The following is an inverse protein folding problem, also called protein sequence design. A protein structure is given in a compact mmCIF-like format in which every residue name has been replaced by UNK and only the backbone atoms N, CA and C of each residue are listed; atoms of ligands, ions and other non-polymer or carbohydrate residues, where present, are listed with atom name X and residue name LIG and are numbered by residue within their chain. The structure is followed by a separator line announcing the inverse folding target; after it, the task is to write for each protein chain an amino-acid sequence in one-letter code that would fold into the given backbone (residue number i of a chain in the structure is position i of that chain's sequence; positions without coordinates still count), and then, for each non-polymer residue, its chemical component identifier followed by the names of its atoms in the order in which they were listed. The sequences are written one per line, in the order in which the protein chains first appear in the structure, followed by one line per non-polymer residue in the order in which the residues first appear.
data_IF_676511672220
#
_entry.id   IF_676511672220
#
_cell.length_a   1.000
_cell.length_b   1.000
_cell.length_c   1.000
_cell.angle_alpha   90.00
_cell.angle_beta   90.00
_cell.angle_gamma   90.00
#
_symmetry.space_group_name_H-M   'P 1'
#
loop_
_entity.id
_entity.type
_entity.pdbx_description
1 polymer ?
#
# COMPACT_ATOMS: atom_id res chain seq x y z
N UNK A 1 -6.63 -31.39 20.63
CA UNK A 1 -5.49 -31.32 19.70
C UNK A 1 -6.09 -31.44 18.38
N UNK A 2 -6.32 -30.66 17.39
CA UNK A 2 -6.67 -30.58 16.07
C UNK A 2 -6.25 -29.38 15.64
N UNK A 3 -5.27 -29.84 14.51
CA UNK A 3 -4.74 -29.63 13.35
C UNK A 3 -4.31 -28.41 13.17
N UNK A 4 -3.36 -27.63 12.94
CA UNK A 4 -2.62 -27.03 12.14
C UNK A 4 -2.92 -26.27 10.87
N UNK A 5 -4.01 -25.04 10.69
CA UNK A 5 -4.48 -24.47 9.63
C UNK A 5 -2.89 -23.96 9.02
N UNK A 6 -1.90 -24.76 8.25
CA UNK A 6 -0.56 -24.39 7.72
C UNK A 6 -1.24 -23.28 6.75
N UNK A 7 -1.30 -22.01 6.83
CA UNK A 7 -1.20 -20.95 5.95
C UNK A 7 0.11 -21.15 5.16
N UNK A 8 -0.37 -22.15 4.03
CA UNK A 8 0.36 -22.38 3.09
C UNK A 8 0.42 -21.10 2.04
N UNK A 9 0.49 -19.88 2.48
CA UNK A 9 0.87 -18.34 1.59
C UNK A 9 2.13 -18.81 0.99
N UNK A 10 2.32 -19.31 -0.17
CA UNK A 10 3.28 -19.01 -1.29
C UNK A 10 3.37 -17.90 -1.13
N UNK A 11 4.39 -16.77 -1.12
CA UNK A 11 5.04 -15.79 -1.38
C UNK A 11 4.18 -15.36 -2.82
N UNK A 12 3.01 -15.12 -2.95
CA UNK A 12 2.15 -14.54 -4.07
C UNK A 12 3.77 -13.51 -4.99
N UNK A 13 3.99 -13.97 -5.84
CA UNK A 13 4.88 -12.54 -6.48
C UNK A 13 4.10 -11.80 -6.96
N UNK A 14 5.00 -10.33 -6.51
CA UNK A 14 4.24 -9.28 -6.88
C UNK A 14 4.17 -9.11 -8.65
N UNK A 15 2.78 -8.63 -8.53
CA UNK A 15 2.27 -8.27 -9.93
C UNK A 15 2.72 -6.57 -9.94
N UNK A 16 3.74 -6.39 -11.26
CA UNK A 16 4.29 -5.44 -11.70
C UNK A 16 3.87 -4.86 -13.10
N UNK A 17 3.36 -3.24 -12.72
CA UNK A 17 2.87 -2.66 -13.52
C UNK A 17 3.93 -2.16 -14.22
N UNK A 18 4.19 -2.45 -15.43
CA UNK A 18 5.98 -1.88 -16.22
C UNK A 18 5.56 -0.48 -16.95
N UNK A 19 5.84 0.81 -16.90
CA UNK A 19 5.29 2.05 -17.33
C UNK A 19 6.98 2.57 -18.19
N UNK A 20 7.08 2.64 -19.29
CA UNK A 20 8.49 3.44 -20.15
C UNK A 20 8.80 4.30 -19.53
N UNK A 21 10.03 4.26 -18.68
CA UNK A 21 10.73 5.52 -17.87
C UNK A 21 9.92 6.01 -17.09
N UNK A 22 9.30 4.80 -16.31
CA UNK A 22 8.87 5.24 -14.65
C UNK A 22 9.09 3.39 -13.77
N UNK A 23 9.66 4.39 -12.33
CA UNK A 23 9.89 3.59 -11.64
C UNK A 23 8.73 3.06 -10.49
N UNK A 24 7.93 1.59 -10.21
CA UNK A 24 6.85 1.65 -9.34
C UNK A 24 7.52 2.14 -8.09
N UNK A 25 6.92 3.07 -7.58
CA UNK A 25 7.24 3.77 -6.18
C UNK A 25 5.63 3.81 -5.06
N UNK A 26 4.86 3.22 -5.43
CA UNK A 26 3.83 2.33 -4.83
C UNK A 26 3.67 1.01 -4.45
N UNK A 27 3.32 0.60 -3.45
CA UNK A 27 3.31 -0.55 -3.38
C UNK A 27 1.92 -1.02 -2.80
N UNK A 28 0.64 -1.61 -3.50
CA UNK A 28 -0.29 -1.82 -2.87
C UNK A 28 -0.36 -3.59 -2.24
N UNK A 29 -1.00 -3.56 -0.95
CA UNK A 29 -1.22 -5.31 -0.34
C UNK A 29 -2.53 -4.72 -0.83
N UNK A 30 -3.48 -5.39 -1.87
CA UNK A 30 -4.59 -6.51 -1.67
C UNK A 30 -4.87 -7.75 -1.52
N UNK A 31 -5.58 -7.91 -0.16
CA UNK A 31 -5.84 -9.38 0.31
C UNK A 31 -5.08 -9.71 -0.13
N UNK A 32 -3.76 -9.78 0.57
CA UNK A 32 -2.62 -10.59 0.50
C UNK A 32 -1.42 -10.54 -0.70
N UNK A 33 -2.04 -10.27 -2.00
CA UNK A 33 -1.52 -9.93 -3.38
C UNK A 33 -0.81 -8.35 -3.08
N UNK A 34 0.68 -8.61 -3.59
CA UNK A 34 1.15 -7.73 -3.71
C UNK A 34 1.32 -6.46 -5.23
N UNK A 35 1.04 -5.12 -5.15
CA UNK A 35 1.15 -5.11 -6.75
C UNK A 35 2.22 -3.62 -6.59
N UNK A 36 2.93 -3.63 -7.33
CA UNK A 36 3.95 -2.51 -7.98
C UNK A 36 3.46 -1.77 -8.78
N UNK A 37 3.33 -0.46 -8.70
CA UNK A 37 2.59 0.63 -9.38
C UNK A 37 3.04 1.93 -8.92
N UNK A 38 2.68 2.81 -10.11
CA UNK A 38 3.13 4.05 -10.18
C UNK A 38 2.44 5.29 -9.68
N UNK A 39 2.51 6.28 -8.52
CA UNK A 39 1.72 7.31 -7.94
C UNK A 39 1.48 8.25 -9.05
N UNK A 40 2.37 8.46 -9.99
CA UNK A 40 1.91 9.61 -11.17
C UNK A 40 0.72 8.97 -11.50
N UNK A 41 0.48 7.71 -12.16
CA UNK A 41 -0.30 7.09 -13.33
C UNK A 41 -1.29 6.88 -11.92
N UNK A 42 -1.60 6.73 -10.95
CA UNK A 42 -2.75 6.87 -9.84
C UNK A 42 -3.31 8.17 -9.65
N UNK A 43 -2.09 9.09 -9.03
CA UNK A 43 -3.17 10.53 -9.16
C UNK A 43 -3.40 10.97 -11.12
N UNK A 44 -3.04 10.18 -11.77
CA UNK A 44 -3.77 11.16 -12.99
C UNK A 44 -5.01 10.72 -13.61
N UNK A 45 -5.10 9.44 -12.80
CA UNK A 45 -7.12 8.93 -12.95
C UNK A 45 -7.57 8.62 -11.86
N UNK A 46 -6.90 8.56 -10.53
CA UNK A 46 -7.95 8.85 -9.36
C UNK A 46 -7.54 9.91 -8.50
N UNK A 47 -9.03 11.15 -8.21
CA UNK A 47 -8.74 11.78 -7.16
C UNK A 47 -8.64 11.67 -5.68
N UNK A 48 -9.00 10.36 -5.53
CA UNK A 48 -8.93 9.72 -4.40
C UNK A 48 -7.66 9.73 -4.18
N UNK A 49 -6.50 9.16 -5.05
CA UNK A 49 -4.86 8.97 -4.98
C UNK A 49 -3.96 10.01 -5.35
N UNK A 50 -4.81 10.82 -5.98
CA UNK A 50 -4.57 12.70 -6.19
C UNK A 50 -4.71 13.32 -4.48
N UNK A 51 -5.78 13.21 -4.03
CA UNK A 51 -5.46 13.89 -2.61
C UNK A 51 -4.52 12.95 -1.32
N UNK A 52 -4.60 11.52 -1.70
CA UNK A 52 -4.35 11.02 -0.19
C UNK A 52 -3.01 10.57 -0.23
N UNK A 53 -2.56 10.63 -1.77
CA UNK A 53 -0.22 10.24 -1.81
C UNK A 53 0.37 11.36 -1.33
N UNK A 54 -0.32 12.72 -1.58
CA UNK A 54 0.77 13.54 -1.36
C UNK A 54 -0.03 14.49 0.28
N UNK A 55 -1.26 14.12 0.84
CA UNK A 55 -1.41 14.72 2.30
C UNK A 55 -0.42 15.34 3.51
N UNK A 56 -0.66 15.98 3.95
CA UNK A 56 0.54 16.56 4.77
C UNK A 56 -0.02 15.71 6.09
N UNK A 57 1.27 14.92 6.14
CA UNK A 57 1.23 13.82 7.37
C UNK A 57 1.11 12.19 6.95
N UNK A 58 0.96 12.48 5.57
CA UNK A 58 0.56 11.10 4.85
C UNK A 58 2.44 10.67 4.74
N UNK A 59 2.74 9.84 5.24
CA UNK A 59 3.86 8.58 4.91
C UNK A 59 5.00 9.28 4.74
N UNK A 60 5.83 9.05 5.78
CA UNK A 60 7.45 8.99 5.37
C UNK A 60 7.67 7.31 4.82
N UNK A 61 8.62 7.57 3.32
CA UNK A 61 9.13 6.27 2.79
C UNK A 61 9.32 4.92 4.00
N UNK A 62 8.69 4.19 3.63
CA UNK A 62 8.91 2.78 4.49
C UNK A 62 10.49 2.54 4.24
N UNK A 63 11.16 2.62 5.67
CA UNK A 63 12.69 2.54 6.39
C UNK A 63 12.67 1.02 5.49
N UNK A 64 14.03 1.14 5.26
CA UNK A 64 14.21 0.29 4.21
C UNK A 64 13.67 -0.71 2.76
N UNK A 65 12.72 -0.14 2.45
CA UNK A 65 12.04 -0.12 0.72
C UNK A 65 12.36 1.30 -0.17
N UNK A 66 12.45 0.76 -1.45
CA UNK A 66 12.62 1.61 -2.60
C UNK A 66 10.75 2.42 -2.79
N UNK A 67 10.06 2.00 -2.10
CA UNK A 67 8.80 2.44 -2.24
C UNK A 67 8.55 3.65 -1.37
N UNK A 68 7.91 4.83 -2.34
CA UNK A 68 7.19 5.88 -1.40
C UNK A 68 6.23 6.15 -0.68
N UNK A 69 5.03 5.17 -1.46
CA UNK A 69 3.95 4.44 -0.74
C UNK A 69 3.54 3.29 -0.32
N UNK A 70 3.07 2.80 0.60
CA UNK A 70 2.76 1.57 1.14
C UNK A 70 1.33 1.44 1.93
N UNK A 71 0.34 0.76 0.98
CA UNK A 71 -0.96 0.40 1.55
C UNK A 71 -1.28 -0.29 1.15
N UNK A 72 -2.24 -0.86 2.19
CA UNK A 72 -3.09 -2.54 2.61
C UNK A 72 -4.09 -2.16 2.63
N UNK A 73 -4.98 -3.13 2.57
CA UNK A 73 -6.68 -3.83 2.86
C UNK A 73 -6.42 -3.92 4.65
N UNK A 74 -7.47 -2.62 4.82
CA UNK A 74 -7.72 -3.00 6.39
C UNK A 74 -9.87 -2.88 5.66
N UNK A 75 -9.85 -4.49 6.30
CA UNK A 75 -11.19 -4.92 6.40
C UNK A 75 -12.07 -4.37 7.32
N UNK A 76 -13.30 -3.62 7.14
CA UNK A 76 -14.32 -3.17 8.05
C UNK A 76 -15.44 -3.81 8.24
N UNK A 77 -16.27 -2.81 9.38
CA UNK A 77 -17.39 -3.32 9.16
C UNK A 77 -17.45 -5.22 9.65
N UNK A 78 -17.11 -5.88 10.22
CA UNK A 78 -16.92 -7.10 10.86
C UNK A 78 -16.82 -8.12 9.13
N UNK A 79 -16.25 -7.46 8.02
CA UNK A 79 -15.96 -8.06 6.58
C UNK A 79 -16.84 -7.62 5.66
N UNK A 80 -18.07 -6.69 6.58
CA UNK A 80 -18.91 -6.12 4.92
C UNK A 80 -18.12 -5.19 4.15
N UNK A 81 -17.34 -4.08 4.47
CA UNK A 81 -16.61 -3.60 3.44
C UNK A 81 -15.04 -3.63 4.10
N UNK A 82 -14.11 -3.04 3.12
CA UNK A 82 -12.68 -2.81 3.14
C UNK A 82 -12.54 -1.42 2.20
N UNK A 83 -11.15 -1.31 3.13
CA UNK A 83 -10.56 -0.07 2.74
C UNK A 83 -8.93 -0.01 2.45
N UNK A 84 -8.36 0.75 1.58
CA UNK A 84 -7.17 0.95 1.35
C UNK A 84 -6.62 2.20 1.91
N UNK A 85 -5.78 1.77 3.16
CA UNK A 85 -4.77 2.41 4.11
C UNK A 85 -3.45 2.78 3.94
N UNK A 86 -2.68 4.04 4.38
CA UNK A 86 -1.30 4.16 4.09
C UNK A 86 -0.90 2.77 5.56
N UNK A 87 0.46 2.07 4.81
CA UNK A 87 0.97 1.40 5.63
C UNK A 87 2.05 2.46 6.06
N UNK A 88 2.64 3.64 5.98
CA UNK A 88 3.65 4.15 6.10
C UNK A 88 3.84 4.87 7.36
N UNK A 89 4.74 5.44 8.45
CA UNK A 89 4.84 5.76 9.19
C UNK A 89 4.50 6.93 9.28
N UNK A 90 3.33 7.26 10.63
CA UNK A 90 3.32 8.79 10.15
C UNK A 90 4.30 9.91 10.96
N UNK A 91 4.62 10.64 9.75
CA UNK A 91 5.25 11.52 10.80
C UNK A 91 4.65 12.42 11.73
N UNK A 92 5.28 11.64 13.26
CA UNK A 92 5.37 12.41 14.64
C UNK A 92 5.64 13.86 14.23
N UNK A 93 4.30 15.09 14.02
CA UNK A 93 5.15 16.37 14.33
C UNK A 93 5.32 16.54 16.00
N UNK A 94 6.59 16.32 16.26
CA UNK A 94 7.27 16.69 17.67
C UNK A 94 7.04 18.32 17.69
N UNK A 95 5.82 18.24 18.80
CA UNK A 95 5.98 19.73 19.13
C UNK A 95 6.89 20.13 20.15
N UNK A 96 8.18 21.04 19.26
CA UNK A 96 9.42 21.48 19.95
C UNK A 96 8.42 23.01 21.02
#
# INVERSE_FOLDING_TARGET
MATTNKADELPQSPIIFKARGIVSDVRLNVFGTSFHVHSSILKLYSHYFFSYLDAPGSATAVAGTAFKYDWTTKVVDAGGDWQLVSNNEKVAFSSS
#
